data_IF_860230471261
#
_entry.id   IF_860230471261
#
_cell.length_a   1.000
_cell.length_b   1.000
_cell.length_c   1.000
_cell.angle_alpha   90.00
_cell.angle_beta   90.00
_cell.angle_gamma   90.00
#
_symmetry.space_group_name_H-M   'P 1'
#
loop_
_entity.id
_entity.type
_entity.pdbx_description
1 polymer ?
#
# COMPACT_ATOMS: atom_id res chain seq x y z
N UNK A 1 -45.61 -11.41 -11.19
CA UNK A 1 -44.79 -10.26 -10.20
C UNK A 1 -43.57 -10.80 -9.92
N UNK A 2 -43.27 -12.43 -9.70
CA UNK A 2 -42.07 -12.93 -9.77
C UNK A 2 -40.70 -12.66 -10.31
N UNK A 3 -40.95 -12.32 -12.04
CA UNK A 3 -40.12 -11.87 -12.77
C UNK A 3 -39.31 -11.02 -12.49
N UNK A 4 -39.94 -9.67 -12.10
CA UNK A 4 -39.18 -8.22 -11.83
C UNK A 4 -38.56 -8.66 -10.90
N UNK A 5 -38.37 -9.17 -9.62
CA UNK A 5 -38.00 -9.62 -8.29
C UNK A 5 -36.92 -10.42 -8.91
N UNK A 6 -36.09 -11.30 -9.29
CA UNK A 6 -35.50 -12.19 -9.82
C UNK A 6 -34.58 -11.52 -10.43
N UNK A 7 -35.24 -10.62 -11.85
CA UNK A 7 -34.34 -9.65 -12.73
C UNK A 7 -33.42 -8.40 -11.93
N UNK A 8 -33.96 -7.55 -10.84
CA UNK A 8 -33.63 -6.98 -9.99
C UNK A 8 -32.52 -7.06 -9.26
N UNK A 9 -32.72 -8.79 -8.29
CA UNK A 9 -31.73 -9.59 -7.68
C UNK A 9 -30.23 -9.99 -8.79
N UNK A 10 -30.85 -9.97 -10.10
CA UNK A 10 -29.27 -10.83 -10.36
C UNK A 10 -28.98 -9.22 -11.44
N UNK A 11 -29.08 -7.83 -11.31
CA UNK A 11 -28.90 -6.49 -11.53
C UNK A 11 -28.00 -6.09 -10.26
N UNK A 12 -28.68 -5.98 -9.10
CA UNK A 12 -27.73 -6.15 -7.53
C UNK A 12 -26.63 -6.67 -7.71
N UNK A 13 -26.50 -8.34 -7.95
CA UNK A 13 -25.43 -9.37 -7.99
C UNK A 13 -24.63 -9.19 -9.18
N UNK A 14 -25.04 -8.63 -10.20
CA UNK A 14 -24.21 -8.27 -11.39
C UNK A 14 -23.34 -6.85 -10.90
N UNK A 15 -23.73 -6.04 -10.56
CA UNK A 15 -23.43 -4.61 -10.06
C UNK A 15 -22.74 -4.71 -8.95
N UNK A 16 -23.05 -5.53 -8.08
CA UNK A 16 -22.01 -5.69 -6.79
C UNK A 16 -20.65 -6.67 -7.47
N UNK A 17 -20.78 -7.66 -8.17
CA UNK A 17 -19.77 -8.18 -8.95
C UNK A 17 -19.07 -7.51 -9.20
N UNK A 18 -19.27 -6.76 -10.24
CA UNK A 18 -18.51 -5.79 -11.06
C UNK A 18 -18.17 -4.49 -10.72
N UNK A 19 -18.62 -3.78 -9.51
CA UNK A 19 -18.11 -2.79 -9.21
C UNK A 19 -17.34 -3.15 -7.58
N UNK A 20 -17.79 -4.61 -6.97
CA UNK A 20 -17.15 -4.79 -5.97
C UNK A 20 -15.76 -5.82 -5.47
N UNK A 21 -16.05 -6.76 -6.32
CA UNK A 21 -14.94 -7.96 -6.41
C UNK A 21 -13.44 -7.53 -7.26
N UNK A 22 -13.54 -6.29 -8.68
CA UNK A 22 -11.79 -5.92 -8.78
C UNK A 22 -11.31 -5.14 -7.66
N UNK A 23 -12.36 -4.70 -7.11
CA UNK A 23 -11.45 -3.83 -5.84
C UNK A 23 -11.16 -4.61 -4.86
N UNK A 24 -11.54 -5.58 -4.18
CA UNK A 24 -11.51 -7.06 -3.30
C UNK A 24 -10.17 -7.13 -4.10
N UNK A 25 -10.37 -7.98 -5.06
CA UNK A 25 -9.37 -8.56 -5.83
C UNK A 25 -7.97 -8.47 -5.67
N UNK A 26 -8.01 -6.96 -6.29
CA UNK A 26 -6.64 -6.23 -6.46
C UNK A 26 -6.22 -5.79 -4.85
N UNK A 27 -6.92 -5.63 -3.97
CA UNK A 27 -6.55 -5.51 -2.56
C UNK A 27 -6.21 -6.41 -1.76
N UNK A 28 -6.54 -7.60 -2.08
CA UNK A 28 -5.88 -8.51 -1.51
C UNK A 28 -4.58 -9.21 -2.47
N UNK A 29 -4.78 -8.93 -3.81
CA UNK A 29 -3.07 -9.13 -4.41
C UNK A 29 -2.24 -8.07 -3.97
N UNK A 30 -2.71 -6.65 -3.61
CA UNK A 30 -1.27 -5.97 -3.30
C UNK A 30 -0.69 -6.20 -1.50
N UNK A 31 -1.70 -7.00 -0.74
CA UNK A 31 -1.15 -7.26 0.41
C UNK A 31 -0.29 -8.48 0.19
N UNK A 32 0.01 -9.26 -0.33
CA UNK A 32 0.29 -10.37 -0.67
C UNK A 32 1.52 -10.12 -1.79
N UNK A 33 1.35 -8.98 -2.47
CA UNK A 33 2.61 -8.54 -3.16
C UNK A 33 3.92 -8.78 -2.82
N UNK A 34 3.90 -8.25 -1.35
CA UNK A 34 5.37 -8.16 -1.16
C UNK A 34 6.01 -9.47 -0.63
N UNK A 35 5.47 -10.36 -0.27
CA UNK A 35 5.73 -12.02 0.50
C UNK A 35 5.78 -12.60 -1.55
N UNK A 36 5.11 -12.07 -2.68
CA UNK A 36 5.77 -12.88 -3.79
C UNK A 36 6.93 -12.18 -4.51
N UNK A 37 7.19 -10.98 -4.06
CA UNK A 37 8.64 -10.44 -4.25
C UNK A 37 9.81 -10.44 -3.95
N UNK A 38 9.52 -11.21 -2.51
CA UNK A 38 10.57 -11.95 -1.65
C UNK A 38 10.40 -13.17 -2.19
N UNK A 39 9.53 -14.38 -2.26
CA UNK A 39 9.51 -15.50 -3.20
C UNK A 39 10.42 -15.19 -4.43
N UNK A 40 10.17 -14.30 -5.38
CA UNK A 40 11.00 -14.66 -6.59
C UNK A 40 12.27 -14.11 -6.42
N UNK A 41 12.20 -13.12 -4.80
CA UNK A 41 14.07 -12.31 -4.61
C UNK A 41 14.72 -13.81 -4.14
N UNK A 42 14.23 -14.76 -3.52
CA UNK A 42 14.61 -16.42 -2.75
C UNK A 42 14.94 -17.00 -3.71
N UNK A 43 13.66 -17.53 -5.21
CA UNK A 43 14.20 -18.14 -6.17
C UNK A 43 15.35 -17.68 -7.15
N UNK A 44 16.07 -16.00 -7.16
CA UNK A 44 17.18 -16.25 -7.70
C UNK A 44 18.80 -16.14 -6.76
N UNK A 45 18.51 -16.93 -5.80
CA UNK A 45 19.38 -17.57 -4.83
C UNK A 45 20.45 -16.51 -4.27
N UNK A 46 20.26 -15.51 -3.84
CA UNK A 46 21.48 -14.29 -2.96
C UNK A 46 21.57 -15.83 -1.81
N UNK A 47 22.89 -15.03 -1.59
CA UNK A 47 23.47 -15.74 0.12
C UNK A 47 23.35 -15.21 0.65
N UNK A 48 22.77 -13.82 1.29
CA UNK A 48 22.66 -13.13 2.18
C UNK A 48 21.01 -12.60 2.21
N UNK A 49 20.97 -13.00 3.28
CA UNK A 49 19.58 -12.59 3.73
C UNK A 49 19.21 -10.84 3.91
N UNK A 50 20.26 -10.14 4.25
CA UNK A 50 20.39 -8.54 3.91
C UNK A 50 20.31 -8.19 2.63
N UNK A 51 21.09 -8.91 1.53
CA UNK A 51 21.10 -8.65 0.31
C UNK A 51 19.67 -9.27 -0.73
N UNK A 52 18.96 -10.30 0.20
CA UNK A 52 17.81 -10.28 -0.41
C UNK A 52 16.53 -9.48 0.54
N UNK A 53 16.40 -9.01 1.96
CA UNK A 53 15.83 -7.89 1.79
C UNK A 53 15.74 -6.65 1.24
N UNK A 54 16.90 -6.13 0.70
CA UNK A 54 17.38 -5.38 0.29
C UNK A 54 17.30 -5.15 -1.44
N UNK A 55 17.10 -6.76 -2.19
CA UNK A 55 16.50 -6.72 -3.66
C UNK A 55 14.96 -6.46 -3.53
N UNK A 56 14.27 -7.05 -2.57
CA UNK A 56 12.62 -6.93 -2.37
C UNK A 56 11.92 -6.15 -1.95
N UNK A 57 13.09 -5.17 -0.73
CA UNK A 57 12.96 -3.87 -0.84
C UNK A 57 12.65 -2.92 -1.79
N UNK A 58 14.08 -2.77 -2.85
CA UNK A 58 13.92 -2.35 -3.80
C UNK A 58 12.59 -1.99 -5.04
N UNK A 59 12.52 -3.96 -5.50
CA UNK A 59 11.33 -4.03 -6.35
C UNK A 59 10.34 -3.54 -6.06
N UNK A 60 9.30 -3.50 -4.56
CA UNK A 60 8.64 -3.17 -4.00
C UNK A 60 8.46 -1.36 -3.82
N UNK A 61 9.65 -1.04 -4.12
CA UNK A 61 9.74 0.33 -4.16
C UNK A 61 9.30 1.04 -5.27
N UNK A 62 9.82 0.15 -6.46
CA UNK A 62 9.59 0.70 -7.99
C UNK A 62 8.43 -0.12 -8.27
N UNK A 63 8.18 -0.34 -7.88
CA UNK A 63 6.29 -1.16 -7.89
C UNK A 63 5.29 -0.04 -7.42
N UNK A 64 5.80 0.57 -6.28
CA UNK A 64 5.26 1.35 -5.63
C UNK A 64 4.74 2.69 -6.30
N UNK A 65 6.05 3.02 -6.81
CA UNK A 65 6.56 4.46 -7.84
C UNK A 65 5.96 4.45 -9.41
N UNK A 66 5.94 3.34 -9.44
CA UNK A 66 4.62 3.61 -10.90
C UNK A 66 3.54 3.23 -10.75
N UNK A 67 3.36 2.31 -9.96
CA UNK A 67 1.39 2.16 -9.62
C UNK A 67 1.00 3.48 -8.58
N UNK A 68 1.37 3.78 -7.57
CA UNK A 68 1.18 4.37 -6.75
C UNK A 68 0.93 5.93 -6.71
N UNK A 69 1.89 6.16 -7.22
CA UNK A 69 2.82 7.48 -7.90
C UNK A 69 2.69 8.28 -9.28
N UNK A 70 3.35 7.32 -10.38
CA UNK A 70 3.12 7.69 -11.29
C UNK A 70 1.47 6.98 -12.23
N UNK A 71 1.08 5.94 -11.52
CA UNK A 71 -0.22 5.72 -11.92
C UNK A 71 -1.22 6.38 -11.59
N UNK A 72 -1.01 7.11 -10.43
CA UNK A 72 -2.48 7.98 -9.67
C UNK A 72 -2.29 9.37 -10.38
N UNK A 73 -1.26 9.72 -10.89
CA UNK A 73 -1.34 11.17 -11.71
C UNK A 73 -1.58 10.74 -13.24
N UNK A 74 -1.15 9.50 -13.71
CA UNK A 74 -1.57 8.92 -15.37
C UNK A 74 -2.85 8.68 -15.14
N UNK A 75 -3.83 7.99 -14.37
CA UNK A 75 -4.83 8.04 -14.18
C UNK A 75 -5.61 8.61 -14.20
N UNK A 76 -5.64 9.34 -13.18
CA UNK A 76 -6.42 11.04 -12.71
C UNK A 76 -6.22 12.07 -13.79
N UNK A 77 -5.01 11.77 -14.71
CA UNK A 77 -5.62 12.85 -15.78
C UNK A 77 -6.18 12.47 -16.63
N UNK A 78 -5.99 11.23 -17.17
CA UNK A 78 -7.31 10.54 -18.39
C UNK A 78 -8.12 10.73 -18.01
N UNK A 79 -8.96 10.21 -16.60
CA UNK A 79 -10.05 10.27 -16.19
C UNK A 79 -10.97 11.76 -16.39
N UNK A 80 -9.81 13.05 -15.60
CA UNK A 80 -10.21 14.28 -15.61
C UNK A 80 -10.18 15.17 -16.93
N UNK A 81 -9.24 14.37 -17.56
CA UNK A 81 -9.22 14.93 -18.70
C UNK A 81 -9.95 13.96 -20.33
N UNK A 82 -10.81 13.02 -19.86
CA UNK A 82 -10.77 12.01 -20.94
C UNK A 82 -11.84 12.98 -22.17
N UNK A 83 -12.39 13.69 -21.86
CA UNK A 83 -12.87 14.57 -22.67
C UNK A 83 -12.21 15.72 -23.84
N UNK A 84 -10.91 15.94 -22.69
CA UNK A 84 -10.40 16.94 -23.94
C UNK A 84 -9.20 16.15 -24.54
N UNK A 85 -8.55 14.92 -24.04
CA UNK A 85 -7.34 14.11 -24.63
C UNK A 85 -7.94 13.61 -25.83
N UNK A 86 -8.97 13.50 -25.71
CA UNK A 86 -10.13 13.13 -27.33
C UNK A 86 -10.07 13.61 -28.26
N UNK A 87 -9.63 14.97 -28.19
CA UNK A 87 -9.79 16.24 -29.03
C UNK A 87 -8.45 17.37 -29.02
N UNK A 88 -7.22 16.92 -28.12
CA UNK A 88 -6.12 17.70 -27.91
C UNK A 88 -4.67 17.32 -28.07
N UNK A 89 -4.01 17.73 -28.92
CA UNK A 89 -2.58 17.86 -29.77
C UNK A 89 -2.15 17.46 -28.83
N UNK A 90 -0.34 16.75 -28.85
CA UNK A 90 0.26 16.04 -28.16
C UNK A 90 1.17 17.04 -27.35
N UNK A 91 1.22 17.47 -27.48
CA UNK A 91 1.40 19.04 -27.20
C UNK A 91 1.23 19.95 -26.12
N UNK A 92 0.03 19.40 -25.81
CA UNK A 92 -0.53 20.12 -24.09
C UNK A 92 -0.30 19.18 -23.26
N UNK A 93 -0.03 17.73 -23.34
CA UNK A 93 0.37 16.63 -22.59
C UNK A 93 0.99 17.19 -21.46
N UNK A 94 2.53 17.76 -21.30
CA UNK A 94 3.10 18.00 -20.26
C UNK A 94 2.76 19.49 -19.58
N UNK A 95 1.36 20.23 -19.94
CA UNK A 95 0.86 21.08 -19.63
C UNK A 95 -0.07 20.86 -18.27
N UNK A 96 -0.97 19.44 -19.05
CA UNK A 96 -2.09 18.75 -18.71
C UNK A 96 -1.62 18.43 -17.23
N UNK A 97 -0.44 17.67 -16.91
CA UNK A 97 0.00 16.89 -15.99
C UNK A 97 0.56 17.89 -15.20
N UNK A 98 1.23 19.00 -15.66
CA UNK A 98 1.40 20.02 -14.60
C UNK A 98 0.13 20.69 -13.57
N UNK A 99 -0.57 20.49 -14.38
CA UNK A 99 -1.83 21.24 -13.86
C UNK A 99 -2.89 20.18 -12.50
N UNK A 100 -2.42 18.53 -13.37
CA UNK A 100 -2.95 17.83 -12.26
C UNK A 100 -1.97 17.37 -11.18
N UNK A 101 -0.68 17.48 -11.19
CA UNK A 101 -0.04 17.10 -9.77
C UNK A 101 -0.78 18.10 -8.58
N UNK A 102 -0.92 19.01 -8.49
CA UNK A 102 -1.45 19.98 -7.52
C UNK A 102 -2.33 19.26 -7.27
N UNK A 103 -3.62 19.04 -8.35
CA UNK A 103 -5.30 18.68 -8.02
C UNK A 103 -5.31 17.29 -7.26
N UNK A 104 -4.22 16.11 -7.16
CA UNK A 104 -3.76 14.83 -6.65
C UNK A 104 -3.09 15.21 -5.38
N UNK A 105 -3.08 16.07 -5.20
CA UNK A 105 -2.37 16.78 -3.45
C UNK A 105 -3.55 16.05 -2.77
N UNK A 106 -4.66 16.71 -2.49
CA UNK A 106 -5.95 16.27 -1.38
C UNK A 106 -5.79 13.73 -1.71
N UNK A 107 -5.73 13.78 -2.52
CA UNK A 107 -5.66 11.99 -2.82
C UNK A 107 -4.74 11.97 -2.08
N UNK A 108 -3.76 12.64 -2.14
CA UNK A 108 -1.88 11.62 -1.25
C UNK A 108 -2.19 11.89 -0.18
N UNK A 109 -2.65 13.01 0.26
CA UNK A 109 -3.45 13.36 1.91
C UNK A 109 -3.80 12.74 2.46
N UNK A 110 -4.90 12.31 1.79
CA UNK A 110 -5.93 11.01 2.31
C UNK A 110 -5.39 9.79 2.39
N UNK A 111 -4.27 9.47 1.40
CA UNK A 111 -3.65 8.41 0.99
C UNK A 111 -2.53 7.95 2.28
N UNK A 112 -2.10 9.01 2.38
CA UNK A 112 -0.96 9.41 3.73
C UNK A 112 -1.53 9.03 4.94
N UNK A 113 -2.73 9.69 5.14
CA UNK A 113 -3.75 9.36 6.67
C UNK A 113 -4.26 8.26 6.47
N UNK A 114 -5.36 7.69 5.47
CA UNK A 114 -5.44 5.93 6.02
C UNK A 114 -4.31 4.56 5.83
N UNK A 115 -3.20 5.27 4.85
CA UNK A 115 -1.89 3.79 4.44
C UNK A 115 -0.81 4.24 5.64
N UNK A 116 -0.70 5.55 5.92
CA UNK A 116 0.24 5.92 6.43
C UNK A 116 -0.13 5.98 8.23
N UNK A 117 -0.93 6.66 8.70
CA UNK A 117 -0.77 7.15 10.23
C UNK A 117 -1.79 5.74 10.29
N UNK A 118 -3.06 5.06 10.09
CA UNK A 118 -3.67 3.73 10.25
C UNK A 118 -2.86 2.66 10.11
N UNK A 119 -1.80 2.79 9.35
CA UNK A 119 -0.73 1.51 9.43
C UNK A 119 -0.08 1.60 10.30
N UNK A 120 0.82 3.20 10.60
CA UNK A 120 1.42 2.65 11.78
C UNK A 120 0.76 2.34 13.18
N UNK A 121 -0.43 2.64 13.25
CA UNK A 121 -1.35 2.46 14.65
C UNK A 121 -1.66 1.05 14.25
N UNK A 122 -1.53 0.31 13.53
CA UNK A 122 -1.65 -0.99 13.07
C UNK A 122 -0.31 -1.84 13.75
N UNK A 123 0.56 -1.00 13.00
CA UNK A 123 1.67 -1.85 13.77
C UNK A 123 1.66 -1.97 15.11
N UNK A 124 1.48 -0.74 15.96
CA UNK A 124 1.76 -0.82 16.92
C UNK A 124 1.30 -1.79 18.00
N UNK A 125 -0.31 -2.54 17.69
CA UNK A 125 -0.71 -3.56 17.73
C UNK A 125 -0.62 -4.83 17.61
N UNK A 126 0.83 -4.79 16.99
CA UNK A 126 1.27 -6.01 16.15
C UNK A 126 0.09 -6.87 15.86
N UNK A 127 -0.85 -6.86 14.99
CA UNK A 127 -1.92 -7.60 14.31
C UNK A 127 -1.78 -9.11 13.75
N UNK A 128 -0.53 -9.35 13.02
CA UNK A 128 -0.22 -9.88 12.56
C UNK A 128 0.49 -10.90 13.31
N UNK A 129 1.39 -10.87 14.38
CA UNK A 129 2.02 -12.12 15.05
C UNK A 129 1.07 -12.42 16.33
N UNK A 130 0.12 -11.26 16.76
CA UNK A 130 -0.38 -11.27 17.34
C UNK A 130 -2.29 -12.47 17.22
N UNK A 131 -2.54 -12.42 15.42
CA UNK A 131 -3.47 -13.57 15.21
C UNK A 131 -2.51 -14.94 14.83
N UNK A 132 -1.32 -14.57 14.40
CA UNK A 132 -0.36 -16.50 14.36
C UNK A 132 -0.45 -16.93 15.53
N UNK A 133 -0.58 -16.06 16.40
CA UNK A 133 0.25 -16.57 17.92
C UNK A 133 -1.13 -17.20 18.31
N UNK A 134 -2.16 -16.30 18.19
CA UNK A 134 -3.34 -17.07 18.72
C UNK A 134 -4.07 -18.63 17.60
N UNK A 135 -3.56 -18.56 16.82
CA UNK A 135 -3.76 -19.64 15.99
C UNK A 135 -2.95 -20.85 16.10
N UNK A 136 -1.89 -20.59 16.22
CA UNK A 136 -0.71 -21.59 16.75
C UNK A 136 -1.00 -21.65 18.19
N UNK A 137 -1.51 -21.36 18.74
CA UNK A 137 -2.03 -21.49 20.05
C UNK A 137 -2.68 -22.39 20.07
N UNK A 138 -4.20 -22.18 19.30
CA UNK A 138 -5.46 -23.07 19.60
C UNK A 138 -5.24 -24.49 18.45
N UNK A 139 -3.90 -24.80 18.03
CA UNK A 139 -3.97 -25.81 16.71
C UNK A 139 -2.80 -26.64 17.16
N UNK A 140 -1.43 -25.62 17.64
CA UNK A 140 -0.12 -26.31 17.40
C UNK A 140 1.00 -26.57 18.61
N UNK A 141 0.40 -25.53 19.70
CA UNK A 141 1.09 -25.74 21.17
C UNK A 141 0.53 -27.19 21.83
N UNK A 142 1.58 -27.83 22.33
CA UNK A 142 1.29 -28.64 22.85
C UNK A 142 2.23 -28.84 23.92
N UNK A 143 3.67 -28.36 24.02
CA UNK A 143 4.55 -28.22 25.08
C UNK A 143 4.95 -26.60 25.06
N UNK A 144 6.28 -26.61 26.21
CA UNK A 144 6.22 -25.39 26.40
C UNK A 144 7.31 -25.06 25.61
N UNK A 145 8.13 -25.58 25.06
CA UNK A 145 8.98 -25.16 24.08
C UNK A 145 8.40 -24.68 22.48
N UNK A 146 6.60 -25.37 22.17
CA UNK A 146 5.70 -24.57 21.03
C UNK A 146 5.50 -23.49 21.46
N UNK A 147 5.31 -23.34 22.53
CA UNK A 147 4.62 -22.00 22.90
C UNK A 147 5.78 -20.56 23.04
N UNK A 148 7.20 -21.19 23.54
CA UNK A 148 8.25 -20.06 23.02
C UNK A 148 8.34 -19.94 21.45
N UNK A 149 8.44 -21.01 20.44
CA UNK A 149 8.42 -20.53 19.43
C UNK A 149 7.14 -20.26 18.94
N UNK A 150 5.91 -19.99 19.49
CA UNK A 150 4.69 -19.27 19.12
C UNK A 150 5.02 -17.86 19.65
N UNK A 151 5.37 -17.21 20.75
CA UNK A 151 5.97 -16.01 21.12
C UNK A 151 6.85 -15.09 20.24
N UNK A 152 7.56 -16.03 19.20
CA UNK A 152 9.08 -15.17 18.50
C UNK A 152 8.07 -14.12 17.67
N UNK A 153 8.01 -12.77 17.41
CA UNK A 153 7.50 -11.49 16.44
C UNK A 153 7.97 -11.76 15.61
N UNK A 154 8.97 -12.15 15.55
CA UNK A 154 9.96 -12.17 14.04
C UNK A 154 10.62 -11.00 13.93
N UNK A 155 11.45 -10.59 12.63
CA UNK A 155 12.19 -9.49 12.32
C UNK A 155 11.35 -8.61 12.46
N UNK A 156 11.82 -7.25 12.12
CA UNK A 156 11.02 -6.03 11.68
C UNK A 156 11.04 -5.96 10.64
N UNK A 157 9.56 -5.58 9.69
CA UNK A 157 9.44 -5.87 8.36
C UNK A 157 10.10 -4.77 7.41
N UNK A 158 11.62 -5.01 7.53
CA UNK A 158 12.75 -4.09 6.13
C UNK A 158 11.71 -4.12 4.97
N UNK A 159 11.54 -5.00 4.58
CA UNK A 159 10.89 -5.43 3.03
C UNK A 159 9.54 -4.64 2.80
N UNK A 160 8.90 -4.36 3.73
CA UNK A 160 7.69 -3.42 3.45
C UNK A 160 7.32 -2.22 4.04
N UNK A 161 8.15 -1.67 5.42
CA UNK A 161 8.52 -0.69 5.76
C UNK A 161 9.09 0.68 5.08
N UNK A 162 10.60 -0.06 4.70
CA UNK A 162 11.61 0.87 3.50
C UNK A 162 10.68 1.23 2.73
N UNK A 163 10.57 1.11 1.69
CA UNK A 163 9.87 1.07 0.43
C UNK A 163 8.52 2.33 0.69
N UNK A 164 8.08 2.23 2.10
CA UNK A 164 6.97 3.12 2.12
C UNK A 164 7.12 4.10 2.40
N UNK A 165 8.20 4.31 3.64
CA UNK A 165 9.21 5.49 4.01
C UNK A 165 9.70 6.43 2.75
N UNK A 166 10.18 5.12 1.59
CA UNK A 166 10.96 6.30 0.78
C UNK A 166 9.90 6.84 -0.24
N UNK A 167 8.60 6.56 -0.28
CA UNK A 167 7.80 6.53 -1.30
C UNK A 167 6.81 8.02 -0.20
N UNK A 168 6.95 8.04 0.91
CA UNK A 168 6.30 9.29 1.44
C UNK A 168 7.25 10.31 1.60
N UNK A 169 8.99 10.28 1.67
CA UNK A 169 9.85 10.96 1.33
C UNK A 169 9.67 11.49 -0.30
N UNK A 170 9.46 10.47 -1.64
CA UNK A 170 9.23 11.36 -2.27
C UNK A 170 8.33 12.35 -2.31
N UNK A 171 6.79 11.82 -2.08
CA UNK A 171 5.94 12.48 -2.02
C UNK A 171 6.17 14.10 -1.34
N UNK A 172 6.77 14.07 -0.37
CA UNK A 172 7.19 15.31 0.33
C UNK A 172 8.42 16.23 -0.44
N UNK A 173 9.33 15.35 -0.66
CA UNK A 173 10.32 16.53 -2.07
C UNK A 173 9.35 16.82 -3.31
N UNK A 174 8.59 16.17 -4.15
CA UNK A 174 8.45 16.92 -4.80
C UNK A 174 6.69 17.37 -4.83
N UNK A 175 6.21 17.74 -3.66
CA UNK A 175 4.99 18.63 -3.18
C UNK A 175 5.59 19.49 -2.35
N UNK A 176 6.32 19.40 -1.87
CA UNK A 176 7.25 20.60 -0.95
C UNK A 176 7.50 22.08 -1.17
N UNK A 177 7.14 22.32 -3.03
CA UNK A 177 7.26 23.05 -4.02
C UNK A 177 5.74 23.03 -4.33
N UNK A 178 4.77 22.28 -5.01
CA UNK A 178 4.14 22.38 -5.39
C UNK A 178 2.36 22.60 -3.89
N UNK A 179 2.86 21.94 -3.59
CA UNK A 179 1.83 22.24 -2.08
C UNK A 179 2.09 21.87 -1.10
N UNK A 180 3.02 22.85 -0.27
CA UNK A 180 2.94 22.56 0.90
C UNK A 180 2.26 22.50 2.01
N UNK A 181 1.20 22.44 1.85
CA UNK A 181 0.29 21.95 2.82
C UNK A 181 0.02 20.34 3.05
N UNK A 182 0.64 19.21 1.79
CA UNK A 182 0.93 18.30 1.83
C UNK A 182 1.75 17.87 3.08
N UNK A 183 2.72 18.35 3.39
CA UNK A 183 4.25 18.68 4.11
C UNK A 183 3.38 17.98 5.92
N UNK A 184 2.74 18.91 6.23
CA UNK A 184 2.85 18.77 7.82
C UNK A 184 2.05 17.24 7.77
N UNK A 185 1.26 16.53 6.81
CA UNK A 185 1.01 15.10 7.01
C UNK A 185 2.03 14.23 7.18
N UNK A 186 2.97 14.95 6.63
CA UNK A 186 4.21 13.13 6.10
C UNK A 186 4.73 14.05 7.41
N UNK A 187 5.15 14.90 8.07
CA UNK A 187 6.02 15.31 9.14
C UNK A 187 5.12 14.53 10.10
N UNK A 188 3.81 14.32 10.82
CA UNK A 188 3.19 13.78 11.77
C UNK A 188 3.32 12.15 11.67
N UNK A 189 3.51 11.90 10.41
CA UNK A 189 3.64 10.34 9.66
C UNK A 189 4.96 9.85 10.50
N UNK A 190 6.16 10.87 10.48
CA UNK A 190 7.26 10.13 10.13
C UNK A 190 7.75 10.57 11.98
N UNK A 191 6.76 11.79 12.67
CA UNK A 191 7.02 11.63 14.58
C UNK A 191 6.49 10.52 15.10
N UNK A 192 4.92 9.72 14.26
CA UNK A 192 4.45 8.70 14.87
C UNK A 192 5.21 7.58 14.45
N UNK A 193 5.77 7.31 13.33
CA UNK A 193 7.07 6.23 12.84
C UNK A 193 7.74 6.10 13.71
N UNK A 194 8.82 6.92 14.31
CA UNK A 194 9.91 7.44 14.82
C UNK A 194 9.82 6.57 16.26
N UNK A 195 8.31 7.33 16.97
CA UNK A 195 7.97 6.71 18.26
C UNK A 195 7.52 4.75 18.24
N UNK A 196 6.91 4.54 17.12
CA UNK A 196 6.31 3.51 17.15
C UNK A 196 7.37 2.41 17.27
N UNK A 197 8.48 2.64 15.78
CA UNK A 197 9.72 1.70 15.65
C UNK A 197 10.84 1.83 16.59
N UNK A 198 10.93 3.26 17.32
CA UNK A 198 11.74 3.19 18.38
C UNK A 198 11.09 2.48 19.26
N UNK A 199 9.85 2.02 20.10
CA UNK A 199 9.16 1.12 21.28
C UNK A 199 9.32 -0.38 20.61
N UNK A 200 9.30 -0.15 19.62
CA UNK A 200 9.68 -1.95 18.77
C UNK A 200 10.98 -2.47 18.91
N UNK A 201 12.00 -2.00 18.61
CA UNK A 201 13.46 -1.86 18.81
C UNK A 201 14.42 -2.35 20.31
N UNK A 202 13.41 -1.43 21.27
CA UNK A 202 13.49 -1.76 22.72
C UNK A 202 13.13 -3.02 23.32
#
# INVERSE_FOLDING_TARGET
MYCKSFCSQLKVIKSFIQGFLPGITLKIFLIFLPDILMLMSKFEGFISRAALGRRSATRYYIFQFINVFLGSIITGTAFQQLDNFMHQSANDIPKTIGISIPMKATFFITYIMVDGWAGVAGEILRLKPLIVYHLKNFFLVKTENDREEAMDPGAIGFNTGEPQIQLYFLLGLVYAVVAPFLLPFIIVFFALAFVVYRHQEQ
#
